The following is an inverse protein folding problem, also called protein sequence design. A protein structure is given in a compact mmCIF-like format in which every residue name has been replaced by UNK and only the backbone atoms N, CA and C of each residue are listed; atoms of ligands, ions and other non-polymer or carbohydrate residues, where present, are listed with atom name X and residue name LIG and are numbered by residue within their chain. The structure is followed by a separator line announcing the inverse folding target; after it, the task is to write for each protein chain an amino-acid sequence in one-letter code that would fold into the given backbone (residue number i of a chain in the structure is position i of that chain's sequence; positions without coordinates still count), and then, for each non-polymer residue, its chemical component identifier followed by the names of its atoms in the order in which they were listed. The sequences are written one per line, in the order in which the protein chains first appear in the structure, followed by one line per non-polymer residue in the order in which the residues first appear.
data_IF_423100322694
#
_entry.id   IF_423100322694
#
_cell.length_a   1.000
_cell.length_b   1.000
_cell.length_c   1.000
_cell.angle_alpha   90.00
_cell.angle_beta   90.00
_cell.angle_gamma   90.00
#
_symmetry.space_group_name_H-M   'P 1'
#
loop_
_entity.id
_entity.type
_entity.pdbx_description
1 polymer ?
#
# COMPACT_ATOMS: atom_id res chain seq x y z
N UNK A 1 -8.08 5.78 5.60
CA UNK A 1 -7.34 4.77 4.69
C UNK A 1 -5.95 4.43 5.16
N UNK A 2 -5.30 6.10 5.60
CA UNK A 2 -3.67 5.11 6.25
C UNK A 2 -3.83 4.19 7.51
N UNK A 3 -4.86 4.36 8.59
CA UNK A 3 -5.22 3.35 9.64
C UNK A 3 -5.17 2.02 8.96
N UNK A 4 -6.23 2.09 8.13
CA UNK A 4 -6.31 0.69 7.13
C UNK A 4 -4.97 -0.17 6.82
N UNK A 5 -3.99 0.80 5.91
CA UNK A 5 -3.10 0.10 5.32
C UNK A 5 -2.22 -0.13 6.59
N UNK A 6 -1.83 0.69 7.49
CA UNK A 6 -0.56 0.30 8.82
C UNK A 6 -1.55 -0.43 9.64
N UNK A 7 -2.87 -0.87 9.63
CA UNK A 7 -3.14 -2.22 10.75
C UNK A 7 -3.06 -3.77 9.43
N UNK A 8 -3.54 -3.35 8.41
CA UNK A 8 -3.04 -4.34 7.42
C UNK A 8 -1.52 -5.09 6.84
N UNK A 9 -0.86 -4.01 6.79
CA UNK A 9 0.68 -4.27 7.06
C UNK A 9 1.48 -4.99 8.30
N UNK A 10 0.51 -4.17 9.62
CA UNK A 10 1.08 -4.92 10.65
C UNK A 10 0.71 -6.36 10.45
N UNK A 11 -0.19 -7.09 10.22
CA UNK A 11 -0.66 -8.58 10.43
C UNK A 11 -0.24 -8.95 9.32
N UNK A 12 0.47 -8.84 7.80
CA UNK A 12 1.20 -9.60 7.06
C UNK A 12 2.61 -9.71 7.50
N UNK A 13 3.24 -10.89 6.72
CA UNK A 13 4.43 -11.27 6.55
C UNK A 13 5.54 -10.43 5.95
N UNK A 14 5.49 -9.39 5.81
CA UNK A 14 6.18 -8.47 4.49
C UNK A 14 6.86 -7.96 5.86
N UNK A 15 6.31 -7.20 7.14
CA UNK A 15 7.01 -6.28 7.69
C UNK A 15 6.80 -6.74 9.05
N UNK A 16 7.80 -6.90 10.17
CA UNK A 16 7.59 -6.42 11.80
C UNK A 16 6.68 -5.29 11.62
N UNK A 17 5.75 -5.13 12.44
CA UNK A 17 5.16 -4.13 13.32
C UNK A 17 5.60 -3.05 13.65
N UNK A 18 7.04 -3.33 14.31
CA UNK A 18 8.09 -2.32 15.22
C UNK A 18 9.06 -1.53 14.07
N UNK A 19 8.65 -2.06 12.24
CA UNK A 19 9.36 -1.38 11.45
C UNK A 19 8.92 -0.46 10.51
N UNK A 20 6.97 -0.16 11.10
CA UNK A 20 6.25 0.14 10.23
C UNK A 20 6.34 1.21 11.52
N UNK A 21 6.41 2.72 11.41
CA UNK A 21 5.99 4.01 12.20
C UNK A 21 4.58 5.06 11.57
N UNK A 22 4.21 4.66 11.91
CA UNK A 22 2.14 5.42 11.66
C UNK A 22 2.31 7.42 12.78
N UNK A 23 2.42 8.10 11.57
CA UNK A 23 2.61 9.74 12.18
C UNK A 23 0.92 10.14 11.44
N UNK A 24 0.55 10.53 12.27
CA UNK A 24 -0.70 11.66 13.06
C UNK A 24 -0.83 12.76 13.48
N UNK A 25 -1.33 13.59 13.32
CA UNK A 25 -1.89 15.28 13.81
C UNK A 25 -2.85 14.94 14.55
N UNK A 26 -3.19 13.84 14.92
CA UNK A 26 -4.33 13.97 16.24
C UNK A 26 -3.85 12.85 17.21
N UNK A 27 -3.44 13.11 18.53
CA UNK A 27 -3.35 12.34 19.30
C UNK A 27 -4.38 10.69 19.31
N UNK A 28 -5.67 11.13 19.55
CA UNK A 28 -7.00 10.18 19.09
C UNK A 28 -6.27 9.38 18.25
N UNK A 29 -5.82 9.33 16.92
CA UNK A 29 -5.98 8.78 16.20
C UNK A 29 -4.66 7.75 15.91
N UNK A 30 -3.37 8.46 16.91
CA UNK A 30 -2.52 7.79 16.91
C UNK A 30 -2.49 6.82 18.28
N UNK A 31 -3.53 6.71 19.62
CA UNK A 31 -4.17 6.15 20.14
C UNK A 31 -4.83 4.75 20.26
N UNK A 32 -5.61 4.93 18.64
CA UNK A 32 -6.08 4.18 18.33
C UNK A 32 -5.92 3.45 17.43
N UNK A 33 -4.71 3.85 16.78
CA UNK A 33 -3.58 2.61 15.77
C UNK A 33 -2.58 2.00 17.18
N UNK A 34 -2.30 2.24 18.15
CA UNK A 34 -1.33 1.75 19.43
C UNK A 34 -2.10 0.60 19.41
N UNK A 35 -3.82 0.50 20.22
CA UNK A 35 -4.78 0.35 20.86
C UNK A 35 -4.95 -1.23 19.60
N UNK A 36 -4.48 -0.80 18.74
CA UNK A 36 -5.32 -1.80 17.69
C UNK A 36 -3.87 -2.45 17.60
N UNK A 37 -2.55 -2.51 17.39
CA UNK A 37 -1.34 -3.00 18.25
C UNK A 37 -0.23 -2.27 18.37
N UNK A 38 -0.16 -2.90 19.77
CA UNK A 38 0.98 -2.05 20.52
C UNK A 38 2.21 -1.85 19.95
N UNK A 39 2.60 -2.94 19.27
CA UNK A 39 4.08 -3.12 18.17
C UNK A 39 4.14 -2.03 17.01
N UNK A 40 3.33 -1.33 16.78
CA UNK A 40 3.31 -0.28 15.89
C UNK A 40 3.73 0.71 16.35
N UNK A 41 4.98 1.26 16.00
CA UNK A 41 5.44 2.87 16.38
C UNK A 41 4.26 4.13 15.99
N UNK A 42 3.71 4.58 16.50
CA UNK A 42 2.21 5.54 16.48
C UNK A 42 2.90 6.78 17.09
N UNK A 43 3.02 7.99 16.37
CA UNK A 43 3.55 9.17 17.13
C UNK A 43 3.14 10.36 16.23
N UNK A 44 2.38 11.51 17.22
CA UNK A 44 1.92 12.41 17.13
C UNK A 44 2.75 13.72 16.64
N UNK A 45 2.38 14.24 15.25
CA UNK A 45 3.65 15.88 14.86
C UNK A 45 4.62 15.41 14.67
N UNK A 46 5.61 14.25 14.92
CA UNK A 46 7.16 13.62 14.71
C UNK A 46 6.99 13.29 13.41
N UNK A 47 7.77 13.77 12.39
CA UNK A 47 8.42 13.53 11.10
C UNK A 47 9.49 13.08 11.09
N UNK A 48 10.35 12.96 12.09
CA UNK A 48 11.91 12.91 12.08
C UNK A 48 11.83 11.38 11.15
N UNK A 49 11.09 10.63 11.40
CA UNK A 49 11.26 9.31 10.82
C UNK A 49 11.39 9.30 9.13
N UNK A 50 10.72 10.09 8.51
CA UNK A 50 10.68 9.91 7.39
C UNK A 50 12.00 10.41 6.83
N UNK A 51 13.39 11.10 7.47
CA UNK A 51 14.62 11.22 7.01
C UNK A 51 15.31 9.29 6.82
N UNK A 52 14.92 8.58 7.70
CA UNK A 52 15.80 7.38 7.40
C UNK A 52 14.87 6.30 7.28
N UNK A 53 13.25 6.64 7.01
CA UNK A 53 12.12 5.55 5.92
C UNK A 53 12.73 5.11 4.44
N UNK A 54 12.77 3.68 4.63
CA UNK A 54 12.77 3.12 3.16
C UNK A 54 11.65 3.22 2.06
N UNK A 55 10.56 3.38 3.02
CA UNK A 55 9.47 3.56 2.42
C UNK A 55 8.36 4.45 2.90
N UNK A 56 7.80 5.39 2.01
CA UNK A 56 6.73 6.81 3.04
C UNK A 56 5.56 6.21 2.16
N UNK A 57 4.60 6.11 2.75
CA UNK A 57 2.98 5.78 2.39
C UNK A 57 2.19 7.42 3.33
N UNK A 58 1.95 8.14 1.99
CA UNK A 58 1.13 9.37 2.44
C UNK A 58 -0.33 9.31 2.24
N UNK A 59 -0.76 9.32 3.03
CA UNK A 59 -2.33 9.07 2.83
C UNK A 59 -3.35 10.45 3.70
N UNK A 60 -2.76 11.28 3.42
CA UNK A 60 -3.47 12.39 3.56
C UNK A 60 -4.63 12.84 2.71
N UNK A 61 -4.89 14.08 2.80
CA UNK A 61 -6.42 14.69 2.38
C UNK A 61 -5.25 15.16 1.06
N UNK A 62 -5.94 15.21 -0.44
CA UNK A 62 -4.89 15.49 -1.49
C UNK A 62 -4.45 17.11 -1.52
N UNK A 63 -5.15 18.13 -0.52
CA UNK A 63 -4.63 19.61 -0.63
C UNK A 63 -3.58 19.78 0.40
N UNK A 64 -3.32 18.48 1.39
CA UNK A 64 -1.81 18.41 2.20
C UNK A 64 -1.07 17.78 1.51
N UNK A 65 -0.51 17.67 0.34
CA UNK A 65 0.00 16.25 -0.17
C UNK A 65 1.11 17.60 -0.50
N UNK A 66 1.28 18.03 -1.23
CA UNK A 66 2.25 19.46 -1.46
C UNK A 66 3.17 19.99 -0.42
N UNK A 67 2.23 20.33 0.58
CA UNK A 67 2.65 21.15 2.06
C UNK A 67 3.32 19.96 2.81
N UNK A 68 2.96 19.00 3.06
CA UNK A 68 3.65 17.27 3.62
C UNK A 68 4.74 17.16 3.02
N UNK A 69 4.93 17.19 2.35
CA UNK A 69 5.92 16.71 1.09
C UNK A 69 7.05 17.88 1.33
N UNK A 70 6.97 19.23 0.91
CA UNK A 70 8.00 20.87 1.21
C UNK A 70 8.18 20.45 2.05
N UNK A 71 7.50 20.24 3.42
CA UNK A 71 7.85 20.45 4.85
C UNK A 71 9.16 19.75 5.17
N UNK A 72 8.82 18.08 5.18
CA UNK A 72 9.17 17.24 5.80
C UNK A 72 9.84 16.02 4.82
N UNK A 73 9.88 16.22 3.76
CA UNK A 73 10.59 15.39 2.58
C UNK A 73 11.30 15.67 1.79
N UNK A 74 11.94 17.41 1.70
CA UNK A 74 12.81 17.79 1.11
C UNK A 74 14.15 17.68 2.57
N UNK A 75 15.05 16.97 2.34
CA UNK A 75 16.30 16.98 2.94
C UNK A 75 17.01 15.70 2.81
N UNK A 76 17.55 15.03 3.95
CA UNK A 76 18.56 13.55 3.70
C UNK A 76 17.64 12.17 3.82
N UNK A 77 17.83 11.52 3.01
CA UNK A 77 17.15 10.31 3.14
C UNK A 77 17.80 9.29 2.20
N UNK A 78 17.34 7.83 2.87
CA UNK A 78 17.75 6.64 2.10
C UNK A 78 18.19 6.56 1.01
N UNK A 79 19.58 6.50 0.14
CA UNK A 79 19.37 6.48 -1.27
C UNK A 79 18.34 5.35 -1.74
N UNK A 80 17.42 5.58 -2.62
CA UNK A 80 16.66 4.75 -3.03
C UNK A 80 15.52 4.64 -2.62
N UNK A 81 14.87 5.37 -1.59
CA UNK A 81 13.61 6.14 -0.92
C UNK A 81 12.04 6.16 -2.28
N UNK A 82 11.54 5.12 -1.60
CA UNK A 82 10.34 5.19 -2.49
C UNK A 82 9.08 5.82 -1.83
N UNK A 83 8.16 6.84 -2.41
CA UNK A 83 7.34 7.81 -1.82
C UNK A 83 6.29 7.18 -2.72
N UNK A 84 5.26 6.81 -1.68
CA UNK A 84 3.63 6.48 -2.56
C UNK A 84 2.32 7.41 -2.08
N UNK A 85 2.10 7.89 -2.77
CA UNK A 85 0.48 9.03 -2.42
C UNK A 85 -0.76 7.92 -2.39
N UNK A 86 -1.02 7.59 -1.81
CA UNK A 86 -2.50 7.33 -1.66
C UNK A 86 -3.98 8.57 -2.04
N UNK A 87 -3.24 9.61 -2.08
CA UNK A 87 -4.48 10.29 -2.13
C UNK A 87 -5.14 10.78 -3.68
N UNK A 88 -6.29 10.78 -3.58
CA UNK A 88 -7.01 10.85 -4.97
C UNK A 88 -6.31 11.89 -5.87
N UNK A 89 -6.38 12.06 -6.92
CA UNK A 89 -6.26 13.09 -7.95
C UNK A 89 -4.72 13.91 -8.04
N UNK A 90 -4.21 13.07 -6.97
CA UNK A 90 -2.68 13.83 -7.80
C UNK A 90 -1.79 13.10 -8.44
N UNK A 91 -1.31 13.88 -9.61
CA UNK A 91 -0.43 13.24 -10.82
C UNK A 91 1.26 12.78 -10.35
N UNK A 92 1.48 11.85 -11.00
CA UNK A 92 3.35 11.23 -10.94
C UNK A 92 3.99 12.75 -11.05
N UNK A 93 3.34 13.56 -12.05
CA UNK A 93 4.26 15.39 -12.09
C UNK A 93 4.44 15.73 -10.88
N UNK A 94 3.33 15.96 -10.41
CA UNK A 94 2.95 16.75 -9.02
C UNK A 94 3.70 16.02 -8.08
N UNK A 95 4.14 15.20 -8.04
CA UNK A 95 4.77 14.74 -6.79
C UNK A 95 6.16 14.70 -6.92
N UNK A 96 6.71 14.25 -8.44
CA UNK A 96 8.23 14.74 -8.86
C UNK A 96 8.39 15.95 -8.96
N UNK A 97 7.38 17.52 -9.03
CA UNK A 97 7.68 18.52 -8.66
C UNK A 97 8.21 19.01 -7.23
N UNK A 98 7.48 18.10 -6.31
CA UNK A 98 7.42 18.71 -4.66
C UNK A 98 8.66 17.78 -4.27
N UNK A 99 8.57 16.63 -4.71
CA UNK A 99 9.49 15.36 -3.71
C UNK A 99 10.92 15.50 -4.69
N UNK A 100 11.23 16.10 -5.94
CA UNK A 100 12.67 15.93 -6.27
C UNK A 100 12.58 14.70 -7.80
N UNK A 101 13.06 14.69 -8.21
CA UNK A 101 13.25 13.99 -9.60
C UNK A 101 13.86 12.95 -9.12
N UNK A 102 14.66 12.45 -8.44
CA UNK A 102 15.74 11.27 -8.09
C UNK A 102 14.99 10.33 -7.27
N UNK A 103 13.84 10.47 -6.96
CA UNK A 103 13.03 9.44 -6.31
C UNK A 103 11.84 8.33 -6.91
N UNK A 104 11.85 7.02 -6.45
CA UNK A 104 10.93 6.21 -6.96
C UNK A 104 9.99 6.81 -6.50
N UNK A 105 8.78 7.18 -7.51
CA UNK A 105 7.38 7.68 -7.23
C UNK A 105 6.34 7.33 -7.65
N UNK A 106 5.13 6.90 -6.49
CA UNK A 106 4.24 6.07 -7.02
C UNK A 106 2.67 6.35 -6.61
N UNK A 107 1.89 6.49 -7.25
CA UNK A 107 0.52 6.65 -7.11
C UNK A 107 -0.39 5.67 -6.90
N UNK A 108 -1.17 5.55 -5.92
CA UNK A 108 -2.04 3.78 -5.85
C UNK A 108 -3.43 4.57 -5.40
N UNK A 109 -4.05 3.77 -5.95
CA UNK A 109 -5.82 4.23 -5.45
C UNK A 109 -6.40 2.64 -4.59
N UNK A 110 -6.32 2.52 -3.76
CA UNK A 110 -6.78 1.52 -3.00
C UNK A 110 -8.28 1.98 -2.87
N UNK A 111 -9.05 1.28 -2.82
CA UNK A 111 -10.37 0.95 -1.80
C UNK A 111 -10.75 1.23 -0.48
N UNK A 112 -12.14 1.27 -0.09
CA UNK A 112 -12.46 1.14 0.71
C UNK A 112 -12.66 -0.63 1.32
N UNK A 113 -12.12 -1.40 0.56
CA UNK A 113 -12.63 -2.72 0.96
C UNK A 113 -10.76 -3.37 1.71
N UNK A 114 -10.03 -2.31 1.63
CA UNK A 114 -8.23 -2.41 2.08
C UNK A 114 -8.44 -2.90 3.67
N UNK A 115 -9.80 -2.33 4.19
CA UNK A 115 -9.44 -2.34 5.57
C UNK A 115 -10.04 -3.84 6.03
N UNK A 116 -10.41 -4.82 4.88
CA UNK A 116 -10.74 -6.24 4.70
C UNK A 116 -9.63 -6.96 4.48
N UNK A 117 -8.46 -6.38 3.98
CA UNK A 117 -7.63 -7.06 2.93
C UNK A 117 -8.01 -7.50 1.92
N UNK A 118 -9.19 -7.04 1.10
CA UNK A 118 -10.19 -7.24 0.05
C UNK A 118 -9.74 -6.09 -1.14
N UNK A 119 -8.99 -5.10 -1.17
CA UNK A 119 -8.91 -3.93 -1.83
C UNK A 119 -8.05 -4.22 -3.71
N UNK A 120 -8.62 -3.79 -4.45
CA UNK A 120 -8.13 -3.84 -5.63
C UNK A 120 -7.58 -2.26 -6.06
N UNK A 121 -6.17 -2.56 -6.08
CA UNK A 121 -5.20 -1.55 -5.99
C UNK A 121 -4.94 -0.87 -7.22
N UNK A 122 -5.26 -0.22 -7.83
CA UNK A 122 -4.39 0.61 -9.04
C UNK A 122 -2.99 1.31 -8.74
N UNK A 123 -1.83 1.12 -9.20
CA UNK A 123 -0.81 1.55 -9.22
C UNK A 123 -0.07 2.21 -10.69
N UNK A 124 0.65 3.31 -10.41
CA UNK A 124 1.52 4.15 -11.43
C UNK A 124 2.13 4.32 -10.67
N UNK A 125 3.63 4.19 -11.66
CA UNK A 125 5.21 4.53 -10.80
C UNK A 125 6.03 5.60 -11.83
N UNK A 126 7.04 6.25 -11.49
CA UNK A 126 7.92 7.18 -11.77
C UNK A 126 9.09 6.85 -11.21
N UNK A 127 10.83 6.66 -12.14
CA UNK A 127 11.51 6.33 -11.65
C UNK A 127 11.78 5.60 -10.91
N UNK A 128 11.37 4.49 -11.29
CA UNK A 128 10.72 3.31 -10.25
C UNK A 128 11.75 2.14 -11.05
N UNK A 129 12.37 1.26 -10.25
CA UNK A 129 13.12 0.24 -10.52
C UNK A 129 12.21 -0.98 -10.81
N UNK A 130 12.48 -2.31 -11.89
CA UNK A 130 11.65 -3.36 -11.54
C UNK A 130 11.43 -4.17 -10.15
N UNK A 131 12.73 -4.18 -9.21
CA UNK A 131 12.39 -4.77 -7.86
C UNK A 131 11.55 -3.33 -7.38
N UNK A 132 11.62 -1.97 -6.94
CA UNK A 132 10.81 -1.27 -6.52
C UNK A 132 9.92 -1.47 -6.60
N UNK A 133 9.13 -1.31 -7.81
CA UNK A 133 7.81 -2.15 -8.88
C UNK A 133 7.27 -3.16 -8.11
N UNK A 134 7.96 -4.64 -7.89
CA UNK A 134 7.51 -5.75 -7.27
C UNK A 134 7.41 -5.68 -5.76
N UNK A 135 8.29 -5.09 -5.37
CA UNK A 135 8.22 -4.38 -3.93
C UNK A 135 6.74 -4.06 -3.33
N UNK A 136 6.13 -2.50 -4.57
CA UNK A 136 5.01 -2.06 -4.11
C UNK A 136 3.92 -3.10 -4.16
N UNK A 137 3.79 -3.65 -5.50
CA UNK A 137 2.98 -4.91 -5.57
C UNK A 137 2.48 -5.43 -4.69
N UNK A 138 3.93 -6.21 -4.19
CA UNK A 138 3.29 -6.85 -2.78
C UNK A 138 2.68 -5.98 -1.41
N UNK A 139 3.40 -5.24 -1.59
CA UNK A 139 2.90 -4.42 -0.37
C UNK A 139 1.46 -3.71 -0.52
N UNK A 140 0.47 -3.71 -1.47
CA UNK A 140 -0.84 -3.64 -1.93
C UNK A 140 -1.20 -4.84 -2.20
N UNK A 141 -0.42 -5.91 -2.30
CA UNK A 141 -1.10 -7.41 -2.89
C UNK A 141 -1.30 -7.79 -1.64
N UNK A 142 -0.39 -7.48 -0.44
CA UNK A 142 -0.86 -8.03 1.14
C UNK A 142 -2.26 -7.45 1.58
N UNK A 143 -2.36 -6.16 0.86
CA UNK A 143 -3.87 -6.26 1.60
C UNK A 143 -5.08 -6.50 0.43
N UNK A 144 -4.99 -6.97 -0.66
CA UNK A 144 -5.96 -7.47 -1.31
C UNK A 144 -5.24 -7.98 -2.68
N UNK A 145 -5.84 -7.78 -3.72
CA UNK A 145 -5.35 -7.40 -5.39
C UNK A 145 -4.87 -5.50 -5.66
N UNK A 146 -3.69 -5.99 -6.85
CA UNK A 146 -2.40 -5.00 -7.20
C UNK A 146 -2.07 -5.21 -7.86
N UNK A 147 -2.47 -3.79 -9.11
CA UNK A 147 -1.75 -4.04 -10.47
C UNK A 147 -1.28 -2.91 -10.83
N UNK A 148 -0.04 -2.93 -11.55
CA UNK A 148 0.47 -1.88 -12.14
C UNK A 148 -0.20 -1.07 -13.49
N UNK A 149 -0.30 -0.26 -13.57
CA UNK A 149 -1.35 0.67 -14.63
C UNK A 149 -0.16 1.84 -15.25
N UNK A 150 -0.96 2.19 -16.46
CA UNK A 150 -0.09 3.35 -17.15
C UNK A 150 -0.66 4.73 -16.55
N UNK A 151 -0.11 5.93 -15.76
CA UNK A 151 -1.09 6.68 -15.64
C UNK A 151 -1.89 7.65 -15.85
N UNK A 152 -2.36 7.56 -17.57
CA UNK A 152 -3.77 7.76 -18.11
C UNK A 152 -5.20 6.70 -17.55
N UNK A 153 -4.36 5.37 -16.65
CA UNK A 153 -5.69 4.97 -16.97
C UNK A 153 -5.90 4.65 -15.17
N UNK A 154 -5.10 5.45 -14.68
CA UNK A 154 -5.43 5.66 -13.25
C UNK A 154 -6.89 6.35 -12.78
N UNK A 155 -7.40 7.37 -13.80
CA UNK A 155 -8.58 8.22 -13.47
C UNK A 155 -9.86 7.36 -13.59
N UNK A 156 -9.52 6.49 -14.82
CA UNK A 156 -10.88 5.57 -15.16
C UNK A 156 -11.03 4.67 -14.64
N UNK A 157 -9.80 3.81 -14.17
CA UNK A 157 -10.02 2.92 -13.46
C UNK A 157 -10.30 3.00 -11.58
N UNK A 158 -10.27 4.22 -11.02
CA UNK A 158 -10.92 5.28 -10.00
C UNK A 158 -12.64 4.93 -10.27
N UNK A 159 -12.55 5.78 -11.03
CA UNK A 159 -14.52 5.65 -11.29
C UNK A 159 -14.80 3.82 -11.44
N UNK A 160 -14.27 3.35 -12.23
CA UNK A 160 -14.87 1.90 -11.99
C UNK A 160 -14.93 1.51 -10.83
N UNK A 161 -13.84 1.51 -9.53
CA UNK A 161 -13.82 1.29 -8.44
C UNK A 161 -14.94 1.75 -7.88
N UNK A 162 -15.12 2.76 -8.14
CA UNK A 162 -16.10 3.66 -7.25
C UNK A 162 -17.68 3.36 -7.40
N UNK A 163 -17.41 2.98 -8.77
CA UNK A 163 -19.19 2.44 -9.53
C UNK A 163 -19.29 1.08 -9.05
N UNK A 164 -18.61 0.02 -9.27
CA UNK A 164 -18.88 -1.26 -8.58
C UNK A 164 -19.13 -1.35 -7.10
N UNK A 165 -18.79 0.11 -6.16
CA UNK A 165 -18.74 -0.68 -4.88
C UNK A 165 -20.04 0.15 -4.43
N UNK A 166 -21.06 1.28 -5.26
CA UNK A 166 -21.92 1.82 -4.91
C UNK A 166 -23.15 1.26 -6.05
N UNK A 167 -23.18 0.57 -6.89
CA UNK A 167 -24.25 -0.58 -7.64
C UNK A 167 -24.49 -1.76 -6.41
N UNK A 168 -25.79 -1.10 -6.21
CA UNK A 168 -26.63 -2.38 -5.73
C UNK A 168 -26.76 -3.69 -6.88
N UNK A 169 -25.97 -4.53 -6.70
CA UNK A 169 -26.39 -5.93 -7.61
C UNK A 169 -27.94 -5.50 -7.71
N UNK A 170 -28.42 -4.67 -9.14
CA UNK A 170 -29.46 -4.73 -9.44
C UNK A 170 -30.14 -6.12 -10.05
N UNK A 171 -31.15 -7.02 -8.90
CA UNK A 171 -31.46 -8.16 -9.36
C UNK A 171 -32.53 -8.22 -10.41
N UNK A 172 -31.89 -7.88 -11.61
CA UNK A 172 -33.01 -7.46 -12.91
C UNK A 172 -32.32 -7.58 -13.88
N UNK A 173 -31.21 -7.57 -13.63
CA UNK A 173 -29.98 -7.61 -15.19
C UNK A 173 -29.78 -8.92 -15.83
N UNK A 174 -29.98 -9.89 -14.97
CA UNK A 174 -29.04 -11.57 -15.38
C UNK A 174 -30.24 -11.50 -16.36
N UNK A 175 -30.34 -11.29 -17.91
CA UNK A 175 -31.08 -11.71 -18.88
C UNK A 175 -30.58 -13.56 -19.01
N UNK A 176 -30.30 -14.02 -17.85
CA UNK A 176 -29.91 -15.89 -18.16
C UNK A 176 -30.47 -16.45 -17.21
N UNK A 177 -31.51 -16.81 -17.22
CA UNK A 177 -31.65 -18.06 -15.96
C UNK A 177 -30.93 -19.26 -15.52
N UNK A 178 -29.57 -18.82 -14.98
CA UNK A 178 -28.78 -19.89 -14.29
C UNK A 178 -29.60 -20.18 -13.05
N UNK A 179 -30.42 -21.39 -13.44
CA UNK A 179 -30.38 -22.11 -12.51
C UNK A 179 -29.64 -22.26 -10.74
N UNK A 180 -29.35 -21.63 -9.67
CA UNK A 180 -28.64 -22.05 -9.11
C UNK A 180 -28.74 -23.71 -8.45
N UNK A 181 -27.99 -24.64 -8.93
CA UNK A 181 -28.11 -25.79 -8.29
C UNK A 181 -27.57 -25.99 -6.55
N UNK A 182 -28.51 -26.98 -6.15
CA UNK A 182 -27.96 -27.12 -4.75
C UNK A 182 -26.40 -27.54 -4.54
N UNK A 183 -25.71 -26.56 -3.67
CA UNK A 183 -24.39 -26.82 -2.93
C UNK A 183 -24.20 -28.27 -2.86
N UNK A 184 -22.62 -28.94 -3.55
CA UNK A 184 -22.43 -29.73 -3.14
C UNK A 184 -22.02 -30.44 -1.73
N UNK A 185 -22.40 -31.01 -1.31
CA UNK A 185 -22.55 -31.86 0.57
C UNK A 185 -20.98 -31.85 0.26
N UNK A 186 -20.53 -31.81 1.47
CA UNK A 186 -19.17 -31.91 2.13
C UNK A 186 -18.82 -33.63 1.78
N UNK A 187 -17.63 -33.80 1.12
CA UNK A 187 -17.28 -35.04 1.02
C UNK A 187 -15.81 -35.11 0.73
N UNK A 188 -15.17 -35.62 1.21
CA UNK A 188 -14.11 -36.40 0.94
C UNK A 188 -12.25 -35.83 0.51
N UNK A 189 -11.96 -36.02 1.41
CA UNK A 189 -10.32 -35.54 1.31
C UNK A 189 -9.79 -36.63 -0.05
N UNK A 190 -9.00 -35.97 -0.96
CA UNK A 190 -7.71 -36.45 -1.45
C UNK A 190 -6.49 -35.69 -1.20
N UNK A 191 -5.80 -36.49 -1.04
CA UNK A 191 -4.29 -35.75 -0.56
C UNK A 191 -3.65 -36.23 -1.80
N UNK A 192 -3.02 -35.26 -2.94
CA UNK A 192 -1.70 -35.61 -3.86
C UNK A 192 -0.65 -34.97 -3.50
N UNK A 193 -0.09 -35.27 -3.34
CA UNK A 193 1.60 -35.09 -3.15
C UNK A 193 2.00 -34.05 -3.41
N UNK A 194 3.00 -33.21 -2.63
CA UNK A 194 3.68 -31.85 -2.98
C UNK A 194 5.11 -32.28 -3.82
N UNK A 195 5.66 -31.68 -4.66
CA UNK A 195 7.12 -31.85 -5.05
C UNK A 195 7.36 -30.77 -5.31
N UNK A 196 8.70 -30.41 -4.25
CA UNK A 196 9.58 -29.40 -4.54
C UNK A 196 9.54 -28.25 -3.90
N UNK A 197 10.35 -28.36 -2.73
CA UNK A 197 11.00 -27.15 -1.75
C UNK A 197 12.19 -26.62 -2.68
N UNK A 198 11.98 -25.49 -2.93
CA UNK A 198 13.41 -24.58 -3.18
C UNK A 198 12.95 -23.26 -3.57
N UNK A 199 12.69 -22.62 -2.52
CA UNK A 199 13.02 -21.16 -2.31
C UNK A 199 12.38 -20.24 -1.13
N UNK A 200 13.24 -19.82 -0.47
CA UNK A 200 13.29 -19.23 0.78
C UNK A 200 12.88 -18.05 0.01
N UNK A 201 12.02 -16.94 1.15
CA UNK A 201 11.65 -16.10 0.69
C UNK A 201 12.98 -15.04 0.54
N UNK A 202 13.04 -14.07 0.51
CA UNK A 202 14.26 -13.28 0.15
C UNK A 202 13.99 -12.42 1.56
N UNK A 203 15.02 -12.74 2.31
CA UNK A 203 15.45 -11.68 3.98
C UNK A 203 15.21 -10.10 3.11
N UNK A 204 14.74 -9.42 3.24
CA UNK A 204 15.07 -7.96 3.40
C UNK A 204 16.24 -7.72 4.22
N UNK A 205 17.33 -8.17 3.49
CA UNK A 205 18.66 -7.45 4.38
C UNK A 205 18.32 -5.68 4.58
N UNK A 206 18.67 -5.20 6.47
CA UNK A 206 18.71 -3.90 6.17
C UNK A 206 20.20 -3.86 5.47
N UNK A 207 20.48 -2.93 4.66
CA UNK A 207 22.01 -2.18 4.22
C UNK A 207 22.29 -1.74 5.62
N UNK A 208 23.38 -2.18 6.30
CA UNK A 208 23.99 -1.53 7.29
C UNK A 208 24.91 -0.68 6.72
N UNK A 209 24.95 0.64 7.11
CA UNK A 209 25.63 1.44 7.26
C UNK A 209 27.28 1.03 7.06
N UNK A 210 28.00 0.98 5.83
CA UNK A 210 29.41 0.88 5.55
C UNK A 210 30.00 1.33 6.86
N UNK A 211 30.26 1.52 7.34
CA UNK A 211 32.09 2.34 8.76
C UNK A 211 32.87 2.37 7.31
N UNK A 212 33.45 3.89 7.03
CA UNK A 212 34.26 3.99 6.22
C UNK A 212 35.46 3.88 7.61
N UNK A 213 36.23 3.12 7.83
CA UNK A 213 37.54 3.06 7.88
C UNK A 213 38.76 3.66 7.49
N UNK A 214 39.49 4.78 7.54
CA UNK A 214 40.93 4.50 7.13
C UNK A 214 41.09 6.24 6.65
#
# INVERSE_FOLDING_TARGET
MGGAIARGLSTCDLFRPQDITVINRRASKTAEIQGFNPELQAVTGDYSSLATADIVIIAVKPWMVEALIKEHLTGKRPDGQIVISVAAGISLEQLQTWAGKDRALYCAIPNTAIEVKQSMTFITGLNATEDQNRLVLNIFGALGKAELVEERLLGPATLLLRYRLRLPLYPGSDGGRGRAGPLPAKGSRRRSANPARGDRPARIQRLAPRTGGG
#
